data_IF_065764227746
#
_entry.id   IF_065764227746
#
_cell.length_a   1.000
_cell.length_b   1.000
_cell.length_c   1.000
_cell.angle_alpha   90.00
_cell.angle_beta   90.00
_cell.angle_gamma   90.00
#
_symmetry.space_group_name_H-M   'P 1'
#
loop_
_entity.id
_entity.type
_entity.pdbx_description
1 polymer ?
#
# COMPACT_ATOMS: atom_id res chain seq x y z
N UNK A 1 -32.47 1.11 2.00
CA UNK A 1 -31.00 1.13 1.35
C UNK A 1 -30.33 0.27 2.35
N UNK A 2 -30.00 -0.60 2.21
CA UNK A 2 -28.98 -1.87 2.26
C UNK A 2 -27.65 -1.17 2.44
N UNK A 3 -27.10 -1.17 3.83
CA UNK A 3 -25.99 -0.59 4.02
C UNK A 3 -25.22 -1.76 4.77
N UNK A 4 -24.83 -3.07 4.32
CA UNK A 4 -24.72 -4.49 4.63
C UNK A 4 -23.39 -4.47 3.39
N UNK A 5 -22.71 -5.01 3.62
CA UNK A 5 -21.73 -6.03 2.62
C UNK A 5 -22.62 -6.76 1.59
N UNK A 6 -22.23 -6.41 0.11
CA UNK A 6 -22.80 -7.82 -1.21
C UNK A 6 -22.33 -8.58 -0.30
N UNK A 7 -23.09 -9.82 -1.32
CA UNK A 7 -22.57 -10.95 -0.88
C UNK A 7 -21.17 -11.30 -1.97
N UNK A 8 -20.64 -10.79 -2.37
CA UNK A 8 -19.52 -10.78 -3.31
C UNK A 8 -18.41 -10.46 -1.80
N UNK A 9 -18.25 -9.08 -1.58
CA UNK A 9 -17.70 -8.54 -0.38
C UNK A 9 -18.02 -9.80 0.96
N UNK A 10 -18.97 -9.81 1.32
CA UNK A 10 -18.96 -11.05 2.50
C UNK A 10 -18.35 -12.36 2.27
N UNK A 11 -18.19 -12.58 0.72
CA UNK A 11 -17.65 -14.19 0.46
C UNK A 11 -16.01 -13.69 0.56
N UNK A 12 -15.45 -12.30 0.19
CA UNK A 12 -14.11 -11.98 -0.08
C UNK A 12 -14.06 -11.87 1.21
N UNK A 13 -13.80 -11.04 2.41
CA UNK A 13 -13.98 -10.86 3.74
C UNK A 13 -13.51 -12.68 4.19
N UNK A 14 -14.74 -13.25 3.85
CA UNK A 14 -14.51 -14.92 4.67
C UNK A 14 -13.91 -15.36 4.10
N UNK A 15 -12.81 -15.25 2.58
CA UNK A 15 -11.78 -15.94 2.54
C UNK A 15 -10.83 -14.95 3.04
N UNK A 16 -10.52 -14.72 3.18
CA UNK A 16 -9.76 -13.57 3.30
C UNK A 16 -9.53 -14.38 5.35
N UNK A 17 -10.05 -14.07 5.93
CA UNK A 17 -10.27 -14.02 7.65
C UNK A 17 -9.76 -16.02 7.81
N UNK A 18 -10.55 -16.45 6.69
CA UNK A 18 -10.06 -18.18 6.75
C UNK A 18 -8.28 -18.61 6.48
N UNK A 19 -8.05 -17.49 5.57
CA UNK A 19 -6.91 -17.38 4.82
C UNK A 19 -5.62 -17.07 6.38
N UNK A 20 -6.46 -15.81 6.82
CA UNK A 20 -5.90 -15.67 8.05
C UNK A 20 -5.40 -15.76 9.12
N UNK A 21 -6.21 -16.78 9.14
CA UNK A 21 -6.48 -17.71 10.65
C UNK A 21 -5.75 -18.95 10.59
N UNK A 22 -5.59 -19.48 9.34
CA UNK A 22 -4.22 -20.64 8.98
C UNK A 22 -2.77 -20.32 9.20
N UNK A 23 -2.94 -18.80 8.35
CA UNK A 23 -1.30 -18.47 7.99
C UNK A 23 -0.88 -17.47 8.97
N UNK A 24 -1.75 -16.55 9.66
CA UNK A 24 -1.24 -15.56 10.46
C UNK A 24 -1.56 -15.68 11.79
N UNK A 25 -0.63 -16.54 12.39
CA UNK A 25 -0.99 -16.82 14.07
C UNK A 25 -0.25 -15.83 14.78
N UNK A 26 -0.69 -15.55 15.86
CA UNK A 26 -0.58 -14.79 16.61
C UNK A 26 1.23 -14.65 17.27
N UNK A 27 1.50 -15.24 17.60
CA UNK A 27 2.90 -15.67 18.04
C UNK A 27 3.78 -15.21 16.52
N UNK A 28 3.78 -15.69 15.51
CA UNK A 28 4.39 -14.69 14.50
C UNK A 28 3.97 -13.73 14.02
N UNK A 29 2.71 -12.97 14.15
CA UNK A 29 2.59 -11.65 14.85
C UNK A 29 3.64 -10.91 15.29
N UNK A 30 3.92 -11.22 16.61
CA UNK A 30 4.95 -11.14 17.77
C UNK A 30 6.13 -11.32 17.13
N UNK A 31 6.71 -11.92 16.69
CA UNK A 31 8.33 -12.23 16.24
C UNK A 31 8.03 -10.76 15.14
N UNK A 32 7.22 -10.48 14.06
CA UNK A 32 7.47 -9.64 13.28
C UNK A 32 7.31 -8.36 13.91
N UNK A 33 6.75 -8.21 15.00
CA UNK A 33 6.91 -6.32 15.94
C UNK A 33 7.59 -6.54 16.37
N UNK A 34 8.55 -7.46 17.01
CA UNK A 34 9.78 -7.66 17.85
C UNK A 34 10.93 -7.43 16.60
N UNK A 35 11.08 -6.94 15.29
CA UNK A 35 11.57 -6.60 14.12
C UNK A 35 12.40 -8.02 13.85
N UNK A 36 12.30 -9.02 13.76
CA UNK A 36 13.04 -10.41 13.77
C UNK A 36 12.74 -10.13 11.74
N UNK A 37 11.80 -9.91 11.39
CA UNK A 37 11.31 -9.89 10.66
C UNK A 37 10.33 -8.91 9.79
N UNK A 38 10.58 -7.86 8.76
CA UNK A 38 9.37 -7.17 8.76
C UNK A 38 7.99 -7.17 8.13
N UNK A 39 7.99 -8.44 7.24
CA UNK A 39 6.45 -8.82 6.77
C UNK A 39 6.31 -10.11 7.22
N UNK A 40 5.85 -10.90 6.79
CA UNK A 40 5.41 -12.03 6.90
C UNK A 40 5.12 -12.58 5.20
N UNK A 41 6.02 -13.30 4.60
CA UNK A 41 6.18 -13.43 3.18
C UNK A 41 4.82 -15.10 3.13
N UNK A 42 4.49 -15.67 4.00
CA UNK A 42 3.53 -16.53 4.17
C UNK A 42 2.59 -16.09 3.65
N UNK A 43 1.95 -15.37 4.68
CA UNK A 43 0.95 -14.64 4.47
C UNK A 43 0.57 -13.51 3.62
N UNK A 44 1.25 -12.61 2.93
CA UNK A 44 1.50 -12.35 1.86
C UNK A 44 1.76 -12.91 0.18
N UNK A 45 2.01 -14.26 0.41
CA UNK A 45 1.93 -15.35 -0.32
C UNK A 45 0.58 -15.23 -0.49
N UNK A 46 -0.03 -16.24 0.36
CA UNK A 46 -1.33 -16.52 0.64
C UNK A 46 -2.45 -15.73 0.56
N UNK A 47 -2.01 -14.52 0.66
CA UNK A 47 -3.24 -13.23 0.49
C UNK A 47 -3.00 -13.22 -0.93
N UNK A 48 -2.24 -13.12 -1.40
CA UNK A 48 -2.09 -13.07 -3.28
C UNK A 48 -2.68 -13.79 -3.76
N UNK A 49 -2.66 -14.95 -3.54
CA UNK A 49 -3.52 -16.36 -4.18
C UNK A 49 -4.86 -15.97 -4.27
N UNK A 50 -5.56 -15.39 -3.55
CA UNK A 50 -6.47 -14.47 -3.44
C UNK A 50 -6.77 -12.95 -4.75
N UNK A 51 -5.63 -12.33 -4.57
CA UNK A 51 -5.43 -11.40 -5.51
C UNK A 51 -5.72 -10.04 -4.63
N UNK A 52 -5.34 -9.93 -3.62
CA UNK A 52 -5.99 -8.55 -2.81
C UNK A 52 -4.99 -7.57 -3.68
N UNK A 53 -4.08 -7.92 -3.69
CA UNK A 53 -2.78 -6.94 -3.82
C UNK A 53 -3.08 -6.15 -5.40
N UNK A 54 -4.20 -6.64 -5.91
CA UNK A 54 -4.42 -5.73 -7.78
C UNK A 54 -5.49 -5.28 -7.36
N UNK A 55 -6.44 -5.28 -6.76
CA UNK A 55 -7.64 -5.20 -6.11
C UNK A 55 -7.74 -3.35 -6.61
N UNK A 56 -7.18 -2.67 -6.36
CA UNK A 56 -7.40 -1.20 -6.55
C UNK A 56 -6.40 -0.83 -7.68
N UNK A 57 -6.02 -1.14 -8.51
CA UNK A 57 -5.53 -1.20 -9.63
C UNK A 57 -6.29 -1.36 -10.91
N UNK A 58 -6.66 -0.48 -11.54
CA UNK A 58 -7.18 -0.62 -12.66
C UNK A 58 -6.99 -1.76 -13.74
N UNK A 59 -8.48 -2.60 -14.54
CA UNK A 59 -8.52 -4.17 -15.47
C UNK A 59 -7.46 -3.38 -16.55
N UNK A 60 -7.73 -2.33 -17.14
CA UNK A 60 -6.49 -2.38 -18.34
C UNK A 60 -4.90 -2.71 -17.70
N UNK A 61 -4.64 -2.27 -16.58
CA UNK A 61 -3.11 -2.68 -16.16
C UNK A 61 -3.08 -3.87 -15.41
N UNK A 62 -4.21 -4.90 -15.38
CA UNK A 62 -4.25 -6.33 -15.17
C UNK A 62 -4.38 -6.45 -13.48
N UNK A 63 -4.97 -5.59 -13.44
CA UNK A 63 -5.71 -5.64 -11.79
C UNK A 63 -7.31 -5.83 -11.65
N UNK A 64 -8.24 -5.46 -10.56
CA UNK A 64 -9.24 -5.71 -10.50
C UNK A 64 -10.38 -4.83 -10.33
N UNK A 65 -9.63 -3.58 -10.33
CA UNK A 65 -10.54 -2.28 -10.50
C UNK A 65 -11.69 -2.64 -9.45
N UNK A 66 -11.44 -2.85 -8.36
CA UNK A 66 -12.40 -2.45 -7.11
C UNK A 66 -12.85 -1.30 -6.60
N UNK A 67 -13.51 -1.36 -5.31
CA UNK A 67 -13.72 0.10 -5.07
C UNK A 67 -13.02 0.29 -3.50
N UNK A 68 -13.27 1.35 -3.13
CA UNK A 68 -12.51 1.60 -2.18
C UNK A 68 -13.23 0.79 -0.69
N UNK A 69 -15.13 0.99 -1.27
CA UNK A 69 -15.74 0.01 -0.01
C UNK A 69 -14.92 -1.79 0.54
N UNK A 70 -14.42 -1.80 -1.03
CA UNK A 70 -13.63 -3.40 -1.10
C UNK A 70 -12.43 -3.04 -0.12
N UNK A 71 -11.69 -2.53 -0.92
CA UNK A 71 -10.77 -1.93 -0.01
C UNK A 71 -11.26 -1.66 1.94
N UNK A 72 -11.29 -0.58 1.88
CA UNK A 72 -11.99 -1.02 3.39
C UNK A 72 -12.20 -2.41 4.29
N UNK A 73 -13.20 -2.85 3.60
CA UNK A 73 -13.45 -4.75 4.14
C UNK A 73 -12.60 -5.67 4.28
N UNK A 74 -11.43 -5.37 3.30
CA UNK A 74 -9.96 -6.33 3.10
C UNK A 74 -9.51 -5.59 4.42
N UNK A 75 -9.08 -4.20 4.71
CA UNK A 75 -8.06 -3.44 5.49
C UNK A 75 -8.78 -3.91 6.92
N UNK A 76 -10.09 -4.00 7.39
CA UNK A 76 -11.14 -4.33 8.20
C UNK A 76 -10.40 -6.08 8.77
N UNK A 77 -10.72 -7.00 7.93
CA UNK A 77 -10.03 -8.21 8.44
C UNK A 77 -8.18 -8.25 8.28
N UNK A 78 -7.64 -7.43 7.61
CA UNK A 78 -6.47 -7.64 8.25
C UNK A 78 -6.16 -6.91 9.31
N UNK A 79 -6.78 -5.75 9.83
CA UNK A 79 -6.63 -5.47 11.24
C UNK A 79 -7.23 -6.13 12.46
N UNK A 80 -8.07 -7.04 11.99
CA UNK A 80 -8.71 -7.81 12.85
C UNK A 80 -7.63 -8.87 13.56
N UNK A 81 -7.11 -9.72 12.16
CA UNK A 81 -5.72 -10.49 12.55
C UNK A 81 -4.31 -9.91 12.63
N UNK A 82 -4.66 -8.32 12.94
CA UNK A 82 -3.33 -7.35 13.10
C UNK A 82 -1.92 -8.10 12.10
N UNK A 83 -2.58 -8.29 10.64
CA UNK A 83 -1.92 -9.20 9.71
C UNK A 83 -0.67 -8.20 9.29
N UNK A 84 0.96 -8.53 9.46
CA UNK A 84 1.80 -8.14 9.35
C UNK A 84 2.29 -8.06 7.81
N UNK A 85 1.59 -7.28 7.44
CA UNK A 85 1.51 -6.92 5.72
C UNK A 85 1.51 -5.66 5.05
N UNK A 86 2.31 -4.94 4.21
CA UNK A 86 1.94 -4.35 3.32
C UNK A 86 0.24 -4.14 2.66
N UNK A 87 -0.34 -3.14 3.36
CA UNK A 87 -1.63 -2.39 2.43
C UNK A 87 -1.83 -1.41 2.47
N UNK A 88 -2.13 -0.27 3.05
CA UNK A 88 -2.63 0.72 2.86
C UNK A 88 -2.02 1.76 2.16
N UNK A 89 -0.60 1.65 1.95
CA UNK A 89 -0.06 2.52 1.64
C UNK A 89 0.47 1.90 0.10
N UNK A 90 1.06 0.47 -0.37
CA UNK A 90 1.75 -0.23 -0.99
C UNK A 90 0.08 -0.49 -2.51
N UNK A 91 -1.05 -0.95 -1.64
CA UNK A 91 -1.70 -1.36 -2.29
C UNK A 91 -3.42 -0.73 -2.44
N UNK A 92 -3.15 0.39 -1.88
CA UNK A 92 -4.28 1.11 -1.95
C UNK A 92 -4.15 2.29 -2.43
N UNK A 93 -3.11 3.32 -1.66
CA UNK A 93 -3.33 4.79 -2.04
C UNK A 93 -1.86 4.65 -3.41
N UNK A 94 -0.87 3.82 -3.22
CA UNK A 94 0.19 3.92 -4.22
C UNK A 94 -0.60 3.73 -6.01
N UNK A 95 -1.38 2.82 -6.14
CA UNK A 95 -2.49 2.35 -7.58
C UNK A 95 -3.03 3.20 -7.40
N UNK A 96 -3.96 4.10 -6.36
CA UNK A 96 -4.80 4.96 -6.91
C UNK A 96 -4.55 6.12 -6.99
N UNK A 97 -3.28 6.80 -6.83
CA UNK A 97 -2.44 8.39 -6.92
C UNK A 97 -1.87 8.07 -8.73
N UNK A 98 -0.99 6.47 -8.75
CA UNK A 98 -0.83 6.08 -9.90
C UNK A 98 -1.87 6.22 -11.42
N UNK A 99 -2.39 5.77 -11.07
CA UNK A 99 -3.81 5.30 -12.12
C UNK A 99 -4.47 6.93 -12.03
N UNK A 100 -4.59 8.10 -11.31
CA UNK A 100 -5.26 9.20 -11.58
C UNK A 100 -4.46 9.81 -11.78
N UNK A 101 -2.60 10.39 -11.57
CA UNK A 101 -1.88 11.63 -11.82
C UNK A 101 -0.38 10.51 -12.32
N UNK A 102 -0.33 9.63 -12.52
CA UNK A 102 0.89 8.98 -13.03
C UNK A 102 0.81 9.12 -14.41
N UNK A 103 1.96 9.48 -14.84
CA UNK A 103 2.46 9.19 -16.70
C UNK A 103 1.95 8.45 -17.27
N UNK A 104 2.16 7.69 -18.44
CA UNK A 104 1.05 6.02 -18.96
C UNK A 104 2.24 5.41 -18.75
N UNK A 105 3.50 6.11 -19.09
CA UNK A 105 4.83 5.04 -18.42
C UNK A 105 4.93 4.99 -17.48
N UNK A 106 4.96 5.10 -15.98
CA UNK A 106 4.58 5.36 -14.84
C UNK A 106 3.52 4.38 -14.22
N UNK A 107 2.56 4.34 -15.07
CA UNK A 107 1.28 3.30 -14.96
C UNK A 107 1.81 2.13 -15.33
N UNK A 108 2.14 2.06 -17.09
CA UNK A 108 2.58 0.81 -17.08
C UNK A 108 3.26 -0.16 -16.86
N UNK A 109 4.48 0.20 -15.98
CA UNK A 109 5.50 0.14 -15.65
C UNK A 109 5.05 -0.15 -14.41
N UNK A 110 4.73 -0.07 -13.50
CA UNK A 110 4.24 0.07 -12.42
C UNK A 110 2.73 -0.77 -11.57
N UNK A 111 1.92 -0.43 -12.02
CA UNK A 111 0.70 -0.97 -11.94
C UNK A 111 1.05 -2.33 -12.04
N UNK A 112 0.83 -2.62 -13.51
CA UNK A 112 0.78 -4.44 -13.40
C UNK A 112 1.59 -5.14 -12.38
N UNK A 113 2.70 -4.08 -11.83
CA UNK A 113 3.65 -5.11 -10.89
C UNK A 113 2.95 -5.28 -9.74
N UNK A 114 2.36 -4.02 -9.18
CA UNK A 114 1.17 -3.93 -7.54
C UNK A 114 0.58 -4.97 -8.05
N UNK A 115 -0.30 -4.88 -8.67
CA UNK A 115 -1.49 -5.99 -9.57
C UNK A 115 -1.06 -7.42 -8.72
N UNK A 116 0.32 -7.91 -9.53
CA UNK A 116 0.86 -9.46 -8.76
C UNK A 116 1.57 -9.25 -7.60
N UNK A 117 1.65 -7.98 -6.84
CA UNK A 117 2.78 -8.70 -5.67
C UNK A 117 4.03 -8.34 -5.63
N UNK A 118 4.41 -7.92 -6.90
CA UNK A 118 5.52 -7.57 -7.86
C UNK A 118 6.58 -6.43 -7.37
N UNK A 119 5.66 -5.60 -6.81
CA UNK A 119 6.36 -4.48 -6.04
C UNK A 119 5.28 -3.61 -5.43
N UNK A 120 6.73 -2.91 -4.36
CA UNK A 120 5.77 -2.05 -3.54
C UNK A 120 6.35 -0.58 -3.62
N UNK A 121 5.44 0.21 -3.36
CA UNK A 121 5.34 1.62 -3.24
C UNK A 121 4.95 2.20 -1.86
N UNK A 122 6.46 2.84 -1.57
CA UNK A 122 5.60 3.69 -0.13
C UNK A 122 5.22 4.60 -0.80
N UNK A 123 3.96 5.35 0.79
CA UNK A 123 3.35 6.36 0.17
C UNK A 123 3.43 7.40 1.40
N UNK A 124 4.20 8.92 1.26
CA UNK A 124 4.76 9.78 2.39
C UNK A 124 3.47 11.21 1.98
N UNK A 125 2.64 11.08 2.81
CA UNK A 125 1.23 12.20 2.77
C UNK A 125 1.24 12.48 4.15
N UNK A 126 1.55 12.53 5.18
CA UNK A 126 1.25 12.63 6.49
C UNK A 126 1.56 14.20 6.83
N UNK A 127 2.47 14.86 5.79
CA UNK A 127 2.63 16.05 6.46
C UNK A 127 1.61 16.90 5.23
N UNK A 128 1.23 16.77 4.20
CA UNK A 128 0.10 16.98 3.90
C UNK A 128 -1.55 17.81 4.58
N UNK A 129 -1.46 16.57 6.23
CA UNK A 129 -2.50 16.49 6.99
C UNK A 129 -2.14 17.87 7.84
N UNK A 130 -1.27 17.18 8.58
CA UNK A 130 -0.51 18.40 9.53
C UNK A 130 1.47 18.64 9.25
N UNK A 131 1.58 19.76 9.24
CA UNK A 131 3.21 19.87 9.05
C UNK A 131 3.57 19.96 10.65
N UNK A 132 4.55 18.88 10.95
CA UNK A 132 5.12 18.62 11.79
C UNK A 132 6.03 19.44 12.41
N UNK A 133 7.29 20.05 13.27
CA UNK A 133 8.03 20.43 13.61
C UNK A 133 9.21 19.48 12.83
N UNK A 134 10.05 19.81 12.18
CA UNK A 134 11.07 19.15 11.43
C UNK A 134 11.03 18.17 10.31
N UNK A 135 9.85 17.68 10.03
CA UNK A 135 9.16 17.52 8.81
C UNK A 135 8.40 18.40 7.68
N UNK A 136 8.51 17.80 6.44
CA UNK A 136 8.17 18.45 5.29
C UNK A 136 9.24 18.62 4.50
N UNK A 137 8.49 18.07 2.62
CA UNK A 137 9.58 17.73 1.74
C UNK A 137 9.35 18.85 0.57
N UNK A 138 10.05 19.81 0.47
CA UNK A 138 10.40 20.61 -0.61
C UNK A 138 10.67 20.71 -1.87
N UNK A 139 10.09 21.03 -2.86
CA UNK A 139 10.43 21.13 -4.39
C UNK A 139 10.80 22.01 -5.20
N UNK A 140 12.31 22.40 -5.15
CA UNK A 140 12.70 23.55 -6.10
C UNK A 140 12.39 23.67 -7.15
N UNK A 141 11.71 22.64 -8.41
CA UNK A 141 11.98 22.52 -9.55
C UNK A 141 12.62 21.96 -9.61
N UNK A 142 13.66 20.85 -9.41
CA UNK A 142 14.67 19.85 -10.22
C UNK A 142 14.68 19.00 -8.59
N UNK A 143 14.93 18.98 -7.63
CA UNK A 143 15.22 18.28 -6.01
C UNK A 143 14.02 18.60 -5.09
N UNK A 144 13.69 17.19 -4.75
CA UNK A 144 12.85 17.27 -3.59
C UNK A 144 13.82 17.19 -2.22
N UNK A 145 14.15 18.16 -1.45
CA UNK A 145 14.68 18.04 -0.09
C UNK A 145 13.82 18.25 1.41
N UNK A 146 14.24 16.94 2.08
CA UNK A 146 13.47 17.45 3.60
C UNK A 146 13.30 16.18 4.11
N UNK A 147 12.29 15.86 5.05
CA UNK A 147 12.03 14.65 5.79
C UNK A 147 10.56 14.34 5.81
N UNK A 148 10.29 13.14 5.53
CA UNK A 148 8.66 12.89 5.30
C UNK A 148 8.66 11.59 6.81
N UNK A 149 8.04 11.61 7.85
CA UNK A 149 7.64 10.81 8.95
C UNK A 149 6.27 10.62 8.06
N UNK A 150 6.53 9.35 9.13
CA UNK A 150 5.60 8.36 8.93
C UNK A 150 5.20 7.60 7.89
N UNK A 151 5.93 7.29 6.54
CA UNK A 151 5.78 7.10 5.58
C UNK A 151 5.18 5.29 5.32
N UNK A 152 4.33 5.49 5.10
CA UNK A 152 3.53 3.86 4.92
C UNK A 152 4.21 3.19 4.16
N UNK A 153 4.23 1.47 4.68
CA UNK A 153 4.36 0.37 4.24
C UNK A 153 6.32 1.34 3.12
N UNK A 154 6.64 1.32 4.20
CA UNK A 154 7.80 1.90 3.43
C UNK A 154 9.48 1.05 3.72
N UNK A 155 9.11 -0.01 4.31
CA UNK A 155 10.07 -1.46 4.36
C UNK A 155 10.22 -1.89 3.50
N UNK A 156 11.20 -2.01 2.57
CA UNK A 156 11.28 -3.00 0.94
C UNK A 156 10.47 -2.44 0.39
N UNK A 157 10.38 -1.28 -0.02
CA UNK A 157 9.53 -0.19 -1.10
C UNK A 157 10.51 -0.37 -1.91
N UNK A 158 9.99 -0.34 -3.42
CA UNK A 158 10.58 -0.35 -4.56
C UNK A 158 10.66 1.08 -4.85
N UNK A 159 9.65 1.90 -4.12
CA UNK A 159 9.64 3.28 -4.69
C UNK A 159 9.09 3.99 -4.08
N UNK A 160 8.61 5.25 -4.10
CA UNK A 160 8.36 6.27 -2.95
C UNK A 160 6.80 6.89 -3.62
N UNK A 161 5.70 7.47 -3.40
CA UNK A 161 5.52 8.58 -3.86
C UNK A 161 5.18 10.03 -2.05
N UNK A 162 6.00 10.36 -2.65
CA UNK A 162 5.77 11.51 -1.28
C UNK A 162 5.60 13.20 -1.54
N UNK A 163 4.68 13.74 -0.56
CA UNK A 163 3.76 14.86 -1.31
C UNK A 163 4.71 16.00 -0.59
N UNK A 164 5.10 17.00 -1.38
CA UNK A 164 6.01 18.02 -1.23
C UNK A 164 4.85 19.03 0.19
N UNK A 165 5.28 20.34 0.80
CA UNK A 165 4.52 20.93 1.19
C UNK A 165 3.63 21.58 0.64
N UNK A 166 3.71 21.53 -0.63
CA UNK A 166 2.74 22.47 -1.79
C UNK A 166 1.69 21.43 -1.82
N UNK A 167 1.55 20.21 -1.49
CA UNK A 167 0.80 19.11 -2.02
C UNK A 167 0.61 18.78 -3.43
N UNK A 168 1.85 18.62 -4.01
CA UNK A 168 2.14 17.68 -4.89
C UNK A 168 2.73 16.34 -4.43
N UNK A 169 2.43 15.35 -5.31
CA UNK A 169 2.63 14.02 -5.16
C UNK A 169 4.10 13.79 -6.51
N UNK A 170 5.12 13.70 -5.76
CA UNK A 170 5.92 13.25 -6.30
C UNK A 170 6.33 11.73 -6.42
N UNK A 171 6.95 11.16 -7.91
CA UNK A 171 7.49 9.36 -7.68
C UNK A 171 8.95 9.61 -7.30
N UNK A 172 9.39 8.86 -6.78
CA UNK A 172 11.07 9.07 -6.01
C UNK A 172 11.38 7.34 -5.96
N UNK A 173 12.39 7.05 -7.21
CA UNK A 173 12.53 5.79 -7.19
C UNK A 173 13.37 5.41 -6.01
N UNK A 174 13.82 3.98 -5.46
CA UNK A 174 13.77 3.17 -4.01
C UNK A 174 15.31 3.62 -4.25
N UNK A 175 16.10 3.65 -5.56
CA UNK A 175 17.74 3.45 -5.70
C UNK A 175 17.45 5.31 -6.04
N UNK A 176 17.26 6.12 -5.38
CA UNK A 176 17.53 7.54 -5.93
C UNK A 176 18.71 8.23 -5.03
N UNK A 177 19.58 8.55 -6.00
CA UNK A 177 20.69 9.71 -4.55
C UNK A 177 20.13 10.35 -4.01
N UNK A 178 20.75 9.99 -3.08
CA UNK A 178 20.36 11.07 -1.83
C UNK A 178 18.84 10.70 -0.69
N UNK A 179 18.39 9.72 -1.13
CA UNK A 179 17.26 9.15 0.18
C UNK A 179 18.07 8.08 0.90
N UNK A 180 17.59 8.50 2.39
CA UNK A 180 18.34 7.87 3.43
C UNK A 180 16.97 7.06 4.13
#
# INVERSE_FOLDING_TARGET
MDFGLSQDQEMLCDAISRTLADTCPLDHVRECAEGSVPFSDNVRSALGEIGIWGMMVPEQHDGLGMTMLDAAAVAEQLGYAVAPVPFIGAHVLAPLALAQGGSEELKAHWLPRIAKGEAQIAVAIAETVEIRDRAGVDFDGAKLDGTALFALDFLEADAFLVADTAGRMHFVAGDAAGLE
#
